data_IF_651529899733
#
_entry.id   IF_651529899733
#
_cell.length_a   1.000
_cell.length_b   1.000
_cell.length_c   1.000
_cell.angle_alpha   90.00
_cell.angle_beta   90.00
_cell.angle_gamma   90.00
#
_symmetry.space_group_name_H-M   'P 1'
#
loop_
_entity.id
_entity.type
_entity.pdbx_description
1 polymer ?
#
# COMPACT_ATOMS: atom_id res chain seq x y z
N UNK A 1 8.61 26.31 41.52
CA UNK A 1 9.88 25.57 41.22
C UNK A 1 10.82 25.95 40.37
N UNK A 2 11.73 26.26 41.12
CA UNK A 2 12.51 27.03 39.98
C UNK A 2 13.44 25.79 39.92
N UNK A 3 13.74 26.07 38.36
CA UNK A 3 14.46 24.30 38.01
C UNK A 3 15.85 25.11 37.76
N UNK A 4 16.86 24.34 38.43
CA UNK A 4 17.61 24.55 39.16
C UNK A 4 18.62 24.69 37.40
N UNK A 5 20.11 25.39 37.67
CA UNK A 5 20.55 26.10 36.74
C UNK A 5 21.59 24.81 35.25
N UNK A 6 21.69 23.46 36.89
CA UNK A 6 21.88 22.35 36.37
C UNK A 6 20.61 21.35 35.47
N UNK A 7 20.10 21.76 35.41
CA UNK A 7 18.83 21.10 35.13
C UNK A 7 18.52 21.85 33.41
N UNK A 8 18.70 22.96 33.21
CA UNK A 8 18.75 24.20 32.11
C UNK A 8 20.09 23.38 31.20
N UNK A 9 21.38 23.52 31.64
CA UNK A 9 22.52 23.00 31.07
C UNK A 9 22.22 21.84 31.05
N UNK A 10 21.46 20.70 31.25
CA UNK A 10 21.32 19.23 31.09
C UNK A 10 20.40 18.98 29.77
N UNK A 11 19.16 19.80 30.48
CA UNK A 11 18.53 19.74 29.09
C UNK A 11 18.90 20.50 27.79
N UNK A 12 19.80 20.87 27.50
CA UNK A 12 20.48 21.97 26.64
C UNK A 12 21.29 20.77 26.09
N UNK A 13 21.81 20.15 26.60
CA UNK A 13 22.73 19.21 26.27
C UNK A 13 22.20 17.75 25.73
N UNK A 14 21.12 17.91 26.20
CA UNK A 14 20.14 16.38 25.81
C UNK A 14 19.39 16.89 24.81
N UNK A 15 19.34 18.38 24.45
CA UNK A 15 19.33 19.06 22.90
C UNK A 15 19.65 18.95 21.92
N UNK A 16 21.72 19.28 22.36
CA UNK A 16 22.53 19.42 21.11
C UNK A 16 22.61 18.02 20.83
N UNK A 17 22.27 16.59 21.87
CA UNK A 17 22.30 15.62 21.49
C UNK A 17 21.43 15.17 20.85
N UNK A 18 20.17 15.22 21.18
CA UNK A 18 19.10 15.02 20.36
C UNK A 18 19.13 15.39 18.79
N UNK A 19 20.06 16.43 18.82
CA UNK A 19 19.71 16.95 17.05
C UNK A 19 21.11 15.95 16.37
N UNK A 20 22.13 15.71 16.60
CA UNK A 20 23.01 14.89 16.80
C UNK A 20 22.45 13.32 16.29
N UNK A 21 21.83 12.94 16.88
CA UNK A 21 21.73 11.60 17.28
C UNK A 21 20.01 11.53 15.93
N UNK A 22 19.68 12.45 15.51
CA UNK A 22 18.20 12.53 14.69
C UNK A 22 18.45 12.46 13.35
N UNK A 23 19.85 11.48 13.26
CA UNK A 23 19.81 10.65 11.83
C UNK A 23 18.32 9.33 12.04
N UNK A 24 17.89 10.15 11.89
CA UNK A 24 16.41 9.21 11.31
C UNK A 24 16.70 8.62 10.09
N UNK A 25 16.59 7.45 10.01
CA UNK A 25 16.88 6.49 8.80
C UNK A 25 15.55 6.81 7.77
N UNK A 26 15.83 7.27 6.63
CA UNK A 26 15.19 7.01 5.48
C UNK A 26 15.31 6.00 4.51
N UNK A 27 14.50 5.27 4.69
CA UNK A 27 14.33 4.19 3.86
C UNK A 27 13.86 3.81 2.81
N UNK A 28 13.72 5.28 2.01
CA UNK A 28 13.57 5.74 0.39
C UNK A 28 14.67 5.87 -0.05
N UNK A 29 15.47 6.45 0.49
CA UNK A 29 17.16 6.90 -0.18
C UNK A 29 18.08 6.15 -0.16
N UNK A 30 18.48 5.60 -1.54
CA UNK A 30 19.84 4.95 -1.17
C UNK A 30 20.87 4.87 -0.58
N UNK A 31 21.27 6.68 -0.48
CA UNK A 31 22.39 7.48 -0.14
C UNK A 31 22.49 7.15 1.43
N UNK A 32 20.91 7.41 1.90
CA UNK A 32 20.88 7.41 3.29
C UNK A 32 21.32 6.04 4.37
N UNK A 33 20.87 4.84 3.55
CA UNK A 33 21.19 3.58 3.87
C UNK A 33 22.83 3.32 3.89
N UNK A 34 23.37 3.72 2.54
CA UNK A 34 24.52 3.86 2.22
C UNK A 34 25.17 4.49 3.70
N UNK A 35 25.19 5.96 3.94
CA UNK A 35 25.62 6.67 5.29
C UNK A 35 25.31 5.94 6.10
N UNK A 36 24.26 5.06 6.22
CA UNK A 36 24.15 4.41 7.90
C UNK A 36 24.71 3.21 7.75
N UNK A 37 24.99 2.94 6.75
CA UNK A 37 25.87 1.38 7.09
C UNK A 37 27.71 1.83 7.65
N UNK A 38 27.40 2.93 7.23
CA UNK A 38 28.95 3.76 7.38
C UNK A 38 28.87 4.28 8.54
N UNK A 39 28.24 4.36 9.45
CA UNK A 39 28.00 4.97 10.30
C UNK A 39 27.90 3.87 11.21
N UNK A 40 27.06 2.64 11.31
CA UNK A 40 27.32 1.69 11.96
C UNK A 40 28.20 1.06 12.20
N UNK A 41 29.20 0.59 11.02
CA UNK A 41 30.02 -0.31 10.71
C UNK A 41 31.13 0.22 10.34
N UNK A 42 31.30 1.21 10.35
CA UNK A 42 32.46 1.92 9.70
C UNK A 42 33.91 1.84 11.12
N UNK A 43 32.90 1.53 12.38
CA UNK A 43 34.09 1.40 13.33
C UNK A 43 34.42 0.14 13.11
N UNK A 44 33.89 -0.95 12.57
CA UNK A 44 34.04 -2.31 12.78
C UNK A 44 34.79 -3.07 11.58
N UNK A 45 34.21 -3.31 10.50
CA UNK A 45 35.12 -3.18 9.57
C UNK A 45 34.51 -2.26 8.28
N UNK A 46 35.25 -1.74 7.16
CA UNK A 46 35.19 -0.63 5.73
C UNK A 46 34.62 -2.12 4.81
N UNK A 47 35.08 -3.67 4.78
CA UNK A 47 34.39 -4.47 4.34
C UNK A 47 33.01 -4.99 4.59
N UNK A 48 32.96 -5.24 5.97
CA UNK A 48 31.31 -5.62 6.29
C UNK A 48 30.27 -4.28 5.87
N UNK A 49 30.79 -3.07 6.43
CA UNK A 49 30.26 -1.46 5.82
C UNK A 49 29.74 -1.80 4.31
N UNK A 50 30.83 -2.18 3.32
CA UNK A 50 30.51 -2.54 1.95
C UNK A 50 29.76 -3.44 1.29
N UNK A 51 29.72 -4.68 2.20
CA UNK A 51 28.97 -5.49 1.77
C UNK A 51 27.31 -5.14 2.57
N UNK A 52 27.35 -4.94 3.39
CA UNK A 52 25.98 -4.32 3.66
C UNK A 52 25.17 -3.09 3.09
N UNK A 53 26.49 -2.42 2.43
CA UNK A 53 25.72 -1.15 1.51
C UNK A 53 25.03 -1.85 0.36
N UNK A 54 25.75 -2.61 -0.65
CA UNK A 54 25.48 -3.54 -1.45
C UNK A 54 23.87 -3.78 -0.97
N UNK A 55 23.84 -4.40 -0.10
CA UNK A 55 23.10 -5.90 -0.08
C UNK A 55 21.87 -4.75 0.13
N UNK A 56 21.69 -4.01 0.58
CA UNK A 56 20.68 -2.77 0.95
C UNK A 56 20.55 -2.14 -0.58
N UNK A 57 21.35 -2.03 -1.30
CA UNK A 57 21.09 -1.25 -2.59
C UNK A 57 20.49 -1.95 -3.47
N UNK A 58 21.03 -3.53 -3.20
CA UNK A 58 20.11 -4.29 -4.23
C UNK A 58 18.67 -4.57 -3.89
N UNK A 59 18.55 -4.82 -2.53
CA UNK A 59 17.19 -4.91 -1.83
C UNK A 59 16.28 -3.50 -2.51
N UNK A 60 16.71 -2.54 -2.24
CA UNK A 60 16.15 -0.97 -2.46
C UNK A 60 15.57 -1.10 -4.32
N UNK A 61 16.96 -1.43 -4.88
CA UNK A 61 16.58 -1.60 -6.42
C UNK A 61 15.47 -2.58 -6.85
N UNK A 62 15.61 -3.61 -6.61
CA UNK A 62 14.34 -4.45 -6.87
C UNK A 62 13.17 -3.97 -6.36
N UNK A 63 13.10 -3.26 -4.99
CA UNK A 63 11.27 -2.95 -4.70
C UNK A 63 11.39 -1.65 -5.65
N UNK A 64 12.15 -0.59 -5.96
CA UNK A 64 11.79 0.18 -6.80
C UNK A 64 11.99 -0.41 -8.81
N UNK A 65 11.94 -1.04 -8.92
CA UNK A 65 11.78 -2.01 -9.99
C UNK A 65 10.20 -2.60 -10.30
N UNK A 66 9.84 -3.22 -8.82
CA UNK A 66 8.43 -3.83 -8.58
C UNK A 66 7.44 -2.66 -8.95
N UNK A 67 8.08 -1.15 -8.21
CA UNK A 67 6.89 -0.44 -7.93
C UNK A 67 7.06 0.04 -9.14
N UNK A 68 7.92 0.34 -10.54
CA UNK A 68 7.74 0.76 -11.64
C UNK A 68 7.10 -0.03 -12.35
N UNK A 69 7.08 -1.40 -12.42
CA UNK A 69 6.07 -2.30 -13.22
C UNK A 69 4.44 -2.01 -12.71
N UNK A 70 4.72 -1.93 -11.32
CA UNK A 70 3.34 -1.38 -11.17
C UNK A 70 2.58 -0.48 -11.99
N UNK A 71 3.19 0.68 -11.89
CA UNK A 71 2.54 1.94 -12.53
C UNK A 71 2.47 1.44 -13.91
N UNK A 72 3.51 1.35 -14.59
CA UNK A 72 3.62 1.02 -15.97
C UNK A 72 2.63 0.49 -16.81
N UNK A 73 2.36 -0.75 -15.76
CA UNK A 73 1.16 -1.52 -15.97
C UNK A 73 -0.17 -0.94 -15.89
N UNK A 74 -0.39 -0.21 -15.27
CA UNK A 74 -1.58 -0.12 -14.51
C UNK A 74 -1.99 1.89 -16.06
N UNK A 75 -0.56 1.84 -16.23
CA UNK A 75 -0.53 2.82 -17.34
C UNK A 75 -1.23 2.25 -18.96
N UNK A 76 -0.66 1.33 -19.27
CA UNK A 76 -0.72 0.37 -20.58
C UNK A 76 -1.99 -0.49 -20.59
N UNK A 77 -2.17 -0.40 -18.92
CA UNK A 77 -3.53 -1.31 -19.21
C UNK A 77 -5.08 -0.26 -19.13
N UNK A 78 -4.53 0.93 -18.67
CA UNK A 78 -6.10 2.02 -19.19
C UNK A 78 -5.97 2.33 -20.20
N UNK A 79 -4.36 2.79 -20.96
CA UNK A 79 -4.49 3.02 -22.28
C UNK A 79 -3.75 2.30 -23.58
N UNK A 80 -4.40 1.56 -24.12
CA UNK A 80 -3.91 0.75 -25.31
C UNK A 80 -3.04 1.07 -26.06
N UNK A 81 -3.06 2.55 -26.66
CA UNK A 81 -2.16 3.18 -27.20
C UNK A 81 -0.54 3.14 -26.46
N UNK A 82 -0.03 2.41 -25.29
CA UNK A 82 0.44 2.38 -24.73
C UNK A 82 1.33 0.65 -24.79
N UNK A 83 0.17 -0.25 -25.40
CA UNK A 83 0.89 -1.52 -25.77
C UNK A 83 2.00 -1.96 -26.70
N UNK A 84 2.44 -0.87 -27.47
CA UNK A 84 3.38 -0.84 -28.75
C UNK A 84 5.01 -0.99 -27.38
N UNK A 85 5.79 -1.18 -27.84
CA UNK A 85 6.83 -2.04 -26.99
C UNK A 85 7.84 -0.64 -27.10
N UNK A 86 7.85 0.40 -27.95
CA UNK A 86 8.13 1.32 -28.46
C UNK A 86 7.39 2.68 -27.60
N UNK A 87 6.17 2.41 -27.35
CA UNK A 87 5.59 3.13 -26.68
C UNK A 87 6.37 3.22 -25.20
N UNK A 88 6.03 2.07 -24.84
CA UNK A 88 5.73 1.50 -23.21
C UNK A 88 7.57 2.07 -22.84
N UNK A 89 8.51 2.17 -23.83
CA UNK A 89 10.08 2.32 -23.66
C UNK A 89 9.38 4.25 -23.15
N UNK A 90 9.19 4.29 -23.68
CA UNK A 90 9.01 5.75 -23.71
C UNK A 90 8.59 6.50 -22.79
N UNK A 91 7.22 5.62 -22.13
CA UNK A 91 6.69 5.81 -21.18
C UNK A 91 7.55 5.10 -19.56
N UNK A 92 8.21 4.28 -19.97
CA UNK A 92 9.35 3.88 -18.74
C UNK A 92 9.94 5.24 -18.32
N UNK A 93 10.83 5.57 -19.58
CA UNK A 93 11.68 7.13 -19.14
C UNK A 93 11.23 8.14 -18.76
N UNK A 94 9.67 8.29 -18.97
CA UNK A 94 8.84 9.63 -18.92
C UNK A 94 8.83 9.62 -16.96
N UNK A 95 8.40 8.41 -16.73
CA UNK A 95 7.95 8.07 -14.99
C UNK A 95 9.34 7.46 -14.39
N UNK A 96 9.96 7.67 -14.82
CA UNK A 96 11.92 7.40 -14.29
C UNK A 96 11.98 8.75 -14.35
N UNK A 97 11.61 9.72 -15.03
CA UNK A 97 12.17 11.47 -15.32
C UNK A 97 11.24 11.88 -14.13
N UNK A 98 10.11 11.68 -14.50
CA UNK A 98 9.14 12.26 -13.32
C UNK A 98 9.72 12.21 -11.80
N UNK A 99 9.94 10.49 -11.57
CA UNK A 99 10.19 10.17 -10.30
C UNK A 99 11.65 10.91 -9.76
N UNK A 100 12.30 11.22 -10.97
CA UNK A 100 13.47 11.74 -10.47
C UNK A 100 13.61 13.21 -10.24
N UNK A 101 12.89 14.25 -11.00
CA UNK A 101 12.43 15.55 -10.46
C UNK A 101 11.64 16.02 -9.06
N UNK A 102 10.39 14.79 -8.83
CA UNK A 102 9.88 14.71 -7.61
C UNK A 102 10.77 14.26 -6.41
N UNK A 103 11.69 13.25 -6.73
CA UNK A 103 12.68 13.08 -5.69
C UNK A 103 13.65 13.87 -5.33
N UNK A 104 14.04 14.59 -6.36
CA UNK A 104 14.45 16.05 -6.12
C UNK A 104 13.89 17.36 -5.60
N UNK A 105 13.16 17.65 -5.47
CA UNK A 105 11.64 17.91 -4.88
C UNK A 105 12.09 17.93 -3.27
N UNK A 106 11.97 16.70 -3.19
CA UNK A 106 11.64 16.10 -1.78
C UNK A 106 13.21 16.17 -1.04
N UNK A 107 14.53 16.06 -1.88
CA UNK A 107 15.65 16.21 -0.92
C UNK A 107 16.21 17.54 -0.75
N UNK A 108 15.40 18.54 -0.42
CA UNK A 108 15.66 19.91 -0.08
C UNK A 108 16.05 19.69 1.53
N UNK A 109 16.95 20.63 1.96
CA UNK A 109 17.62 20.86 3.25
C UNK A 109 16.87 20.23 4.77
N UNK A 110 15.49 20.51 4.34
CA UNK A 110 14.31 19.79 5.54
C UNK A 110 12.95 18.72 4.89
N UNK A 111 13.70 18.46 3.73
CA UNK A 111 12.69 17.61 3.02
C UNK A 111 13.05 16.41 3.51
N UNK A 112 14.33 15.76 4.12
CA UNK A 112 14.16 14.74 4.80
C UNK A 112 13.47 14.35 5.91
N UNK A 113 13.50 15.16 6.63
CA UNK A 113 12.03 14.78 7.95
C UNK A 113 10.99 14.71 7.37
N UNK A 114 10.31 15.51 6.39
CA UNK A 114 9.04 15.28 6.05
C UNK A 114 8.59 13.97 5.15
N UNK A 115 9.93 13.90 4.56
CA UNK A 115 9.74 12.04 3.77
C UNK A 115 9.74 11.06 4.68
N UNK A 116 10.65 11.19 5.95
CA UNK A 116 10.37 10.32 7.47
C UNK A 116 9.57 10.05 7.75
N UNK A 117 8.17 11.14 7.96
CA UNK A 117 7.22 11.32 8.14
C UNK A 117 5.88 10.81 7.59
N UNK A 118 5.79 10.69 5.84
CA UNK A 118 5.33 10.35 4.95
C UNK A 118 5.52 8.94 4.58
N UNK A 119 6.93 8.43 5.04
CA UNK A 119 6.78 6.82 5.50
C UNK A 119 6.71 6.09 6.30
N UNK A 120 6.60 6.57 7.46
CA UNK A 120 5.90 6.34 9.27
C UNK A 120 4.68 6.80 9.33
N UNK A 121 3.96 7.63 8.96
CA UNK A 121 2.81 7.80 8.90
C UNK A 121 1.93 7.87 7.63
N UNK A 122 2.24 8.31 7.04
CA UNK A 122 1.05 8.87 5.83
C UNK A 122 1.15 7.58 4.59
N UNK A 123 2.02 6.83 4.26
CA UNK A 123 1.60 5.39 3.49
C UNK A 123 1.19 4.43 4.26
N UNK A 124 1.28 4.07 5.95
CA UNK A 124 0.92 3.25 6.52
C UNK A 124 -0.80 3.94 6.77
N UNK A 125 -1.19 4.62 6.92
CA UNK A 125 -2.47 5.17 7.20
C UNK A 125 -3.03 4.57 5.71
N UNK A 126 -2.49 5.56 4.90
CA UNK A 126 -3.27 5.67 3.30
C UNK A 126 -3.34 4.27 2.97
N UNK A 127 -2.29 3.28 3.01
CA UNK A 127 -2.42 1.55 2.18
C UNK A 127 -3.55 1.31 3.64
N UNK A 128 -3.16 1.38 4.61
CA UNK A 128 -4.78 0.72 5.29
C UNK A 128 -5.75 1.11 4.95
N UNK A 129 -5.88 2.07 4.48
CA UNK A 129 -7.84 2.72 3.90
C UNK A 129 -7.86 2.43 2.72
N UNK A 130 -6.52 2.35 2.12
CA UNK A 130 -7.01 1.61 0.29
C UNK A 130 -7.24 -0.14 0.62
N UNK A 131 -6.58 -0.40 1.13
CA UNK A 131 -6.92 -1.81 1.83
C UNK A 131 -8.51 -2.14 2.02
N UNK A 132 -8.77 -1.18 3.33
CA UNK A 132 -10.15 -1.25 4.12
C UNK A 132 -11.44 -0.86 2.65
N UNK A 133 -10.62 0.04 1.78
CA UNK A 133 -11.94 0.47 0.73
C UNK A 133 -12.08 -1.07 -0.15
N UNK A 134 -11.13 -1.69 -0.74
CA UNK A 134 -10.76 -2.85 -1.52
C UNK A 134 -11.71 -3.91 -1.01
N UNK A 135 -11.41 -4.00 -0.05
CA UNK A 135 -11.95 -5.12 1.05
C UNK A 135 -13.54 -4.89 1.64
N UNK A 136 -13.89 -3.36 1.09
CA UNK A 136 -15.67 -3.22 1.57
C UNK A 136 -15.90 -3.45 0.50
N UNK A 137 -15.51 -2.73 -0.79
CA UNK A 137 -16.12 -3.15 -2.35
C UNK A 137 -16.04 -4.43 -2.38
N UNK A 138 -15.14 -5.61 -2.37
CA UNK A 138 -15.06 -6.86 -2.53
C UNK A 138 -16.29 -7.40 -1.70
N UNK A 139 -16.36 -6.68 -0.20
CA UNK A 139 -17.16 -7.73 0.84
C UNK A 139 -18.74 -7.34 0.42
N UNK A 140 -19.39 -6.20 0.28
CA UNK A 140 -20.46 -5.63 -0.39
C UNK A 140 -21.20 -5.80 -1.78
N UNK A 141 -20.01 -5.15 -2.51
CA UNK A 141 -20.51 -4.82 -3.96
C UNK A 141 -20.26 -6.43 -4.78
N UNK A 142 -19.27 -7.33 -4.38
CA UNK A 142 -18.53 -8.64 -5.07
C UNK A 142 -18.97 -9.25 -4.45
N UNK A 143 -18.90 -9.88 -2.80
CA UNK A 143 -19.67 -10.68 -2.35
C UNK A 143 -18.09 -11.61 -1.93
N UNK A 144 -17.43 -11.65 -0.72
CA UNK A 144 -16.16 -12.57 -0.47
C UNK A 144 -16.44 -14.20 -0.74
N UNK A 145 -17.68 -14.58 -0.68
CA UNK A 145 -18.07 -16.02 -0.89
C UNK A 145 -17.71 -16.08 -2.58
N UNK A 146 -18.05 -15.40 -3.39
CA UNK A 146 -17.88 -15.49 -4.99
C UNK A 146 -16.35 -15.27 -5.00
N UNK A 147 -15.88 -13.98 -4.71
CA UNK A 147 -14.39 -13.83 -4.72
C UNK A 147 -13.48 -15.15 -4.30
N UNK A 148 -13.74 -15.67 -2.92
CA UNK A 148 -13.18 -16.85 -2.30
C UNK A 148 -13.27 -17.79 -3.95
N UNK A 149 -14.15 -18.21 -3.71
CA UNK A 149 -14.68 -19.53 -4.74
C UNK A 149 -13.83 -19.25 -6.22
N UNK A 150 -13.94 -18.21 -6.57
CA UNK A 150 -12.79 -17.83 -8.31
C UNK A 150 -11.54 -18.31 -8.25
N UNK A 151 -11.10 -17.08 -6.77
CA UNK A 151 -9.33 -17.47 -6.71
C UNK A 151 -9.26 -18.91 -6.50
N UNK A 152 -10.20 -19.40 -5.83
CA UNK A 152 -9.95 -20.84 -5.27
C UNK A 152 -9.51 -21.91 -6.60
N UNK A 153 -10.57 -21.90 -7.92
CA UNK A 153 -10.56 -22.74 -9.07
C UNK A 153 -9.74 -21.64 -10.08
N UNK A 154 -9.09 -20.64 -9.90
CA UNK A 154 -7.67 -20.30 -10.47
C UNK A 154 -6.41 -20.76 -9.81
N UNK A 155 -6.96 -21.02 -8.55
CA UNK A 155 -4.87 -21.28 -8.02
C UNK A 155 -4.75 -22.68 -7.83
N UNK A 156 -6.07 -23.08 -7.63
CA UNK A 156 -6.14 -25.22 -7.63
C UNK A 156 -6.05 -25.74 -8.64
N UNK A 157 -6.95 -25.33 -9.67
CA UNK A 157 -7.66 -25.61 -11.22
C UNK A 157 -9.06 -26.91 -10.45
N UNK A 158 -9.37 -27.52 -11.23
CA UNK A 158 -9.99 -28.49 -11.13
C UNK A 158 -9.92 -29.59 -9.84
N UNK A 159 -8.79 -29.63 -9.90
CA UNK A 159 -7.82 -30.58 -9.23
C UNK A 159 -7.97 -31.09 -8.14
N UNK A 160 -8.62 -32.41 -8.22
CA UNK A 160 -8.81 -33.61 -6.81
C UNK A 160 -8.75 -33.61 -5.72
N UNK A 161 -10.02 -33.97 -4.93
CA UNK A 161 -10.77 -33.36 -3.65
C UNK A 161 -9.54 -34.51 -2.59
N UNK A 162 -8.55 -34.68 -2.66
CA UNK A 162 -8.13 -35.42 -1.39
C UNK A 162 -7.96 -34.90 0.08
N UNK A 163 -8.37 -33.72 0.52
CA UNK A 163 -8.54 -33.54 1.56
C UNK A 163 -9.70 -32.43 1.88
N UNK A 164 -10.69 -32.97 1.45
CA UNK A 164 -12.31 -31.97 1.81
C UNK A 164 -12.41 -31.64 3.16
N UNK A 165 -11.51 -32.17 4.08
CA UNK A 165 -11.66 -31.48 5.58
C UNK A 165 -10.45 -30.20 5.71
N UNK A 166 -9.68 -30.52 5.47
CA UNK A 166 -8.50 -29.97 5.76
C UNK A 166 -8.70 -28.30 4.65
N UNK A 167 -9.38 -28.35 3.42
CA UNK A 167 -9.46 -27.61 2.65
C UNK A 167 -10.75 -26.64 3.12
N UNK A 168 -11.88 -27.39 3.78
CA UNK A 168 -12.78 -26.42 4.24
C UNK A 168 -12.60 -25.64 5.35
N UNK A 169 -11.75 -26.29 6.62
CA UNK A 169 -10.89 -25.41 7.61
C UNK A 169 -9.95 -24.36 6.90
N UNK A 170 -9.05 -24.37 5.94
CA UNK A 170 -8.52 -23.28 5.22
C UNK A 170 -9.51 -22.00 4.92
N UNK A 171 -10.38 -23.04 4.28
CA UNK A 171 -11.73 -22.15 3.46
C UNK A 171 -12.26 -21.23 4.32
N UNK A 172 -12.55 -21.74 5.37
CA UNK A 172 -13.42 -21.03 6.58
C UNK A 172 -12.10 -20.16 7.43
N UNK A 173 -11.06 -19.92 7.45
CA UNK A 173 -9.70 -19.18 8.41
C UNK A 173 -9.37 -18.11 7.00
N UNK A 174 -9.03 -18.58 5.75
CA UNK A 174 -9.15 -17.25 4.44
C UNK A 174 -10.60 -16.17 4.64
N UNK A 175 -11.73 -16.95 4.82
CA UNK A 175 -12.84 -16.10 4.61
C UNK A 175 -13.17 -15.34 6.17
N UNK A 176 -12.74 -15.71 6.93
CA UNK A 176 -12.98 -14.80 8.52
C UNK A 176 -11.73 -14.19 8.34
N UNK A 177 -10.60 -13.89 7.80
CA UNK A 177 -9.38 -13.39 7.90
C UNK A 177 -9.88 -12.10 6.80
N UNK A 178 -10.40 -12.24 6.08
CA UNK A 178 -11.06 -11.28 4.61
C UNK A 178 -12.54 -10.56 5.11
N UNK A 179 -13.25 -11.66 6.02
CA UNK A 179 -14.05 -10.29 6.29
C UNK A 179 -14.45 -9.69 7.50
N UNK A 180 -13.54 -10.33 8.38
CA UNK A 180 -13.09 -10.05 10.05
C UNK A 180 -11.93 -9.26 10.45
N UNK A 181 -11.25 -9.82 10.27
CA UNK A 181 -9.82 -10.16 10.76
C UNK A 181 -9.15 -8.41 10.31
N UNK A 182 -8.95 -8.83 8.87
CA UNK A 182 -8.39 -7.39 8.16
C UNK A 182 -9.27 -6.30 7.82
N UNK A 183 -10.51 -6.16 7.95
CA UNK A 183 -10.99 -4.78 8.29
C UNK A 183 -11.02 -4.27 9.54
N UNK A 184 -11.03 -5.08 10.86
CA UNK A 184 -10.72 -4.61 12.18
C UNK A 184 -9.42 -4.12 12.13
N UNK A 185 -8.69 -5.04 11.88
CA UNK A 185 -7.33 -4.50 11.56
C UNK A 185 -6.69 -2.88 11.10
N UNK A 186 -7.02 -2.69 9.69
CA UNK A 186 -7.32 -1.49 9.10
C UNK A 186 -7.71 -0.32 10.20
N UNK A 187 -8.91 -0.34 10.68
CA UNK A 187 -9.82 0.37 11.41
C UNK A 187 -8.99 0.54 12.27
N UNK A 188 -8.54 0.16 13.14
CA UNK A 188 -7.48 -0.23 14.08
C UNK A 188 -6.29 0.26 13.97
N UNK A 189 -5.61 0.13 13.23
CA UNK A 189 -4.50 0.52 12.70
C UNK A 189 -4.47 2.40 12.79
N UNK A 190 -5.26 2.81 11.82
CA UNK A 190 -5.79 3.62 11.76
C UNK A 190 -6.44 4.24 12.89
N UNK A 191 -6.91 3.94 13.96
CA UNK A 191 -7.50 5.06 14.92
C UNK A 191 -6.09 4.90 15.80
N UNK A 192 -5.65 3.73 16.09
CA UNK A 192 -3.91 3.70 17.04
C UNK A 192 -3.36 5.01 16.68
N UNK A 193 -3.13 4.93 15.20
CA UNK A 193 -1.69 6.16 14.85
C UNK A 193 -2.92 7.53 15.33
N UNK A 194 -3.96 8.31 14.78
CA UNK A 194 -4.77 9.17 15.28
C UNK A 194 -4.60 9.30 16.57
N UNK A 195 -5.15 8.74 17.22
CA UNK A 195 -4.94 8.36 19.42
C UNK A 195 -3.50 8.42 19.77
N UNK A 196 -2.59 8.07 18.71
CA UNK A 196 -1.30 7.85 19.49
C UNK A 196 -0.85 9.46 19.25
N UNK A 197 -0.67 9.76 18.18
CA UNK A 197 -0.38 11.14 17.70
C UNK A 197 -0.92 12.04 18.67
N UNK A 198 -2.36 12.25 19.15
CA UNK A 198 -2.69 13.39 19.37
C UNK A 198 -2.56 13.02 21.17
N UNK A 199 -2.14 11.64 21.47
CA UNK A 199 -2.09 11.69 23.00
C UNK A 199 -0.82 12.00 23.89
N UNK A 200 0.19 12.28 22.62
CA UNK A 200 1.76 12.20 22.79
C UNK A 200 1.74 13.58 22.57
N UNK A 201 1.18 14.80 21.75
CA UNK A 201 1.65 15.55 21.27
C UNK A 201 2.54 15.89 20.34
N UNK A 202 2.83 14.39 19.75
CA UNK A 202 3.77 14.76 18.40
C UNK A 202 3.72 15.52 17.48
N UNK A 203 2.83 16.00 17.11
CA UNK A 203 2.44 16.54 15.97
C UNK A 203 2.29 16.04 14.60
N UNK A 204 2.99 14.79 14.62
CA UNK A 204 3.20 13.81 13.15
C UNK A 204 2.23 13.72 12.23
N UNK A 205 0.89 14.23 12.63
CA UNK A 205 0.08 14.32 11.57
C UNK A 205 -0.51 15.75 11.43
N UNK A 206 0.20 16.68 10.91
CA UNK A 206 0.54 18.14 10.52
C UNK A 206 -0.70 18.17 9.94
N UNK A 207 -1.19 19.48 9.14
CA UNK A 207 -1.76 19.82 7.78
C UNK A 207 -1.04 19.55 6.43
N UNK A 208 -0.09 19.29 6.65
CA UNK A 208 0.93 18.84 5.35
C UNK A 208 0.70 17.36 5.12
N UNK A 209 0.80 16.06 6.25
CA UNK A 209 0.53 14.79 6.56
C UNK A 209 -1.22 14.40 5.94
N UNK A 210 -1.79 15.56 6.48
CA UNK A 210 -3.55 15.29 6.38
C UNK A 210 -3.95 15.97 4.38
N UNK A 211 -2.84 16.81 4.05
CA UNK A 211 -3.04 17.01 2.54
C UNK A 211 -2.83 15.92 1.43
N UNK A 212 -1.42 15.40 1.97
CA UNK A 212 -1.32 14.23 1.64
C UNK A 212 -2.27 13.02 1.37
N UNK A 213 -2.76 12.40 2.48
CA UNK A 213 -3.77 11.74 2.54
C UNK A 213 -4.93 11.81 1.75
N UNK A 214 -5.44 13.01 2.00
CA UNK A 214 -6.14 13.67 1.04
C UNK A 214 -6.10 13.81 -0.25
N UNK A 215 -5.39 13.99 -1.00
CA UNK A 215 -4.66 13.97 -2.38
C UNK A 215 -4.54 12.36 -2.71
N UNK A 216 -3.88 11.68 -1.85
CA UNK A 216 -3.96 9.98 -2.24
C UNK A 216 -5.15 9.44 -2.56
N UNK A 217 -6.19 9.86 -1.25
CA UNK A 217 -7.96 8.89 -1.30
C UNK A 217 -8.23 9.68 -1.86
N UNK A 218 -8.30 10.96 -2.36
CA UNK A 218 -9.56 11.46 -3.50
C UNK A 218 -10.12 11.02 -4.73
N UNK A 219 -8.77 10.50 -5.15
CA UNK A 219 -9.71 9.86 -6.92
C UNK A 219 -10.52 8.69 -6.30
N UNK A 220 -10.65 8.19 -5.59
CA UNK A 220 -11.61 6.93 -5.04
C UNK A 220 -12.97 7.73 -4.98
N UNK A 221 -13.42 8.43 -4.07
CA UNK A 221 -14.43 9.39 -3.94
C UNK A 221 -14.75 10.09 -5.44
N UNK A 222 -13.96 10.80 -5.85
CA UNK A 222 -13.93 11.55 -6.76
C UNK A 222 -14.36 10.93 -8.10
N UNK A 223 -13.62 9.80 -8.52
CA UNK A 223 -14.24 8.95 -9.50
C UNK A 223 -15.04 7.86 -9.57
N UNK A 224 -15.93 7.90 -7.96
CA UNK A 224 -17.23 6.74 -8.13
C UNK A 224 -18.26 8.38 -8.31
N UNK A 225 -17.72 9.10 -7.56
CA UNK A 225 -18.95 10.42 -7.64
C UNK A 225 -18.80 10.95 -9.64
N UNK A 226 -18.02 11.26 -10.38
CA UNK A 226 -17.82 11.18 -11.54
C UNK A 226 -18.32 9.81 -12.43
N UNK A 227 -18.34 9.09 -12.07
CA UNK A 227 -18.89 7.90 -12.80
C UNK A 227 -20.50 7.90 -12.53
N UNK A 228 -21.13 8.32 -11.67
CA UNK A 228 -22.71 8.42 -10.96
C UNK A 228 -22.94 9.51 -11.59
N UNK A 229 -22.38 10.60 -11.85
CA UNK A 229 -23.20 11.88 -12.64
C UNK A 229 -22.85 11.80 -14.25
N UNK A 230 -21.50 11.22 -14.55
CA UNK A 230 -21.81 10.69 -15.69
C UNK A 230 -22.53 9.60 -16.46
N UNK A 231 -23.45 8.19 -15.78
CA UNK A 231 -24.72 7.69 -16.13
C UNK A 231 -26.05 8.66 -16.05
N UNK A 232 -25.84 9.59 -14.61
CA UNK A 232 -27.33 10.03 -14.24
C UNK A 232 -27.09 11.27 -15.64
N UNK A 233 -26.46 11.60 -16.07
CA UNK A 233 -26.22 12.77 -17.81
C UNK A 233 -26.75 12.15 -18.86
N UNK A 234 -26.35 10.85 -18.98
CA UNK A 234 -26.92 10.14 -19.81
C UNK A 234 -28.24 9.93 -19.81
N UNK A 235 -28.93 9.88 -18.47
CA UNK A 235 -30.28 9.34 -18.65
C UNK A 235 -30.47 7.64 -18.43
N UNK A 236 -29.06 6.96 -17.79
CA UNK A 236 -29.03 5.23 -17.76
C UNK A 236 -28.69 5.13 -15.86
N UNK A 237 -29.48 4.50 -15.71
CA UNK A 237 -29.72 4.04 -14.26
C UNK A 237 -28.56 3.90 -13.64
N UNK A 238 -28.30 3.96 -12.50
CA UNK A 238 -27.00 3.74 -11.83
C UNK A 238 -26.41 2.43 -11.89
N UNK A 239 -27.84 1.69 -11.39
CA UNK A 239 -27.91 0.53 -11.15
C UNK A 239 -26.58 -0.87 -11.23
N UNK A 240 -25.94 -0.60 -12.86
CA UNK A 240 -25.33 -1.32 -13.33
C UNK A 240 -23.49 -0.86 -13.35
N UNK A 241 -23.49 0.32 -12.31
CA UNK A 241 -22.54 0.26 -11.35
C UNK A 241 -21.91 -0.62 -10.12
N UNK A 242 -22.77 -0.80 -9.73
CA UNK A 242 -22.96 -1.61 -8.95
C UNK A 242 -23.35 -3.34 -8.91
N UNK A 243 -23.72 -3.50 -9.92
CA UNK A 243 -23.78 -4.90 -10.87
C UNK A 243 -22.43 -5.71 -11.03
N UNK A 244 -22.22 -6.41 -10.17
CA UNK A 244 -21.20 -7.35 -10.90
C UNK A 244 -20.29 -7.89 -11.73
N UNK A 245 -19.65 -6.83 -12.06
CA UNK A 245 -18.75 -7.88 -13.99
C UNK A 245 -17.86 -9.13 -13.62
N UNK A 246 -18.79 -10.03 -14.04
CA UNK A 246 -17.57 -11.37 -14.08
C UNK A 246 -16.63 -11.22 -14.79
N UNK A 247 -16.66 -10.47 -16.09
CA UNK A 247 -15.38 -10.78 -16.56
C UNK A 247 -13.68 -9.91 -15.83
N UNK A 248 -14.14 -8.97 -15.08
CA UNK A 248 -13.28 -8.48 -14.28
C UNK A 248 -12.58 -9.06 -12.69
N UNK A 249 -13.01 -10.41 -12.28
CA UNK A 249 -12.63 -10.87 -11.37
C UNK A 249 -13.00 -12.31 -11.01
N UNK A 250 -13.84 -13.16 -12.66
CA UNK A 250 -13.80 -14.30 -12.57
C UNK A 250 -13.07 -14.76 -13.34
N UNK A 251 -13.28 -16.19 -13.95
CA UNK A 251 -12.28 -17.11 -14.59
C UNK A 251 -12.23 -16.87 -16.14
N UNK A 252 -11.32 -16.90 -16.64
CA UNK A 252 -11.30 -15.73 -18.10
C UNK A 252 -12.32 -17.00 -18.81
N UNK A 253 -12.59 -18.46 -18.81
CA UNK A 253 -13.27 -19.55 -19.61
C UNK A 253 -14.45 -19.74 -19.21
N UNK A 254 -15.51 -19.80 -19.77
CA UNK A 254 -17.03 -19.85 -19.73
C UNK A 254 -17.27 -21.39 -18.64
N UNK A 255 -16.58 -22.15 -19.70
CA UNK A 255 -16.58 -23.61 -18.04
C UNK A 255 -16.14 -23.11 -16.88
N UNK A 256 -14.87 -22.70 -16.67
CA UNK A 256 -14.65 -22.37 -15.51
C UNK A 256 -15.57 -21.25 -14.67
N UNK A 257 -15.93 -20.30 -15.28
CA UNK A 257 -16.98 -20.02 -14.92
C UNK A 257 -18.70 -20.17 -14.04
N UNK A 258 -18.96 -21.36 -14.91
CA UNK A 258 -19.79 -22.31 -14.45
C UNK A 258 -19.49 -23.25 -13.48
N UNK A 259 -18.30 -23.86 -13.37
CA UNK A 259 -17.65 -24.44 -12.11
C UNK A 259 -17.58 -23.78 -10.95
N UNK A 260 -17.57 -22.34 -11.16
CA UNK A 260 -16.84 -21.40 -9.86
C UNK A 260 -18.69 -21.12 -9.41
N UNK A 261 -19.75 -21.09 -10.45
CA UNK A 261 -20.95 -21.33 -9.76
C UNK A 261 -21.28 -22.42 -9.26
N UNK A 262 -21.28 -23.33 -9.49
CA UNK A 262 -21.56 -24.56 -8.29
C UNK A 262 -20.90 -24.84 -7.30
N UNK A 263 -19.30 -24.47 -7.07
CA UNK A 263 -18.39 -24.19 -6.05
C UNK A 263 -19.35 -23.06 -5.10
N UNK A 264 -19.33 -22.08 -5.49
CA UNK A 264 -20.46 -20.73 -4.49
C UNK A 264 -21.82 -21.69 -4.17
N UNK A 265 -22.54 -22.17 -5.24
CA UNK A 265 -24.01 -22.95 -4.63
C UNK A 265 -23.33 -23.80 -3.76
N UNK A 266 -22.69 -24.60 -4.17
CA UNK A 266 -22.16 -25.82 -2.61
C UNK A 266 -21.88 -24.85 -1.36
N UNK A 267 -21.10 -23.91 -1.38
CA UNK A 267 -20.54 -23.14 -0.33
C UNK A 267 -22.19 -22.64 0.15
N UNK A 268 -23.13 -22.13 -0.49
CA UNK A 268 -24.41 -21.69 0.60
C UNK A 268 -25.42 -22.81 0.88
N UNK A 269 -25.05 -23.98 0.58
CA UNK A 269 -25.70 -24.87 1.66
C UNK A 269 -25.23 -25.51 2.62
N UNK A 270 -23.87 -24.92 3.00
CA UNK A 270 -23.10 -25.44 3.88
C UNK A 270 -23.30 -24.69 5.17
N UNK A 271 -23.37 -23.21 5.15
CA UNK A 271 -23.40 -22.27 6.14
C UNK A 271 -25.00 -22.17 5.98
#
# INVERSE_FOLDING_TARGET
MQISESDKELQAELRRGEEDIRIFHNPVTLATRLISSTIIFGAYDTVVALVYSVLVAMICLVNKLVRLEIIVSAVVETTTAFTDPNACFVLVIIVCCLNMLLQMALAYTRGYIRLAYMNFVVYPIVGAAIVFFELFVLGIFYGFRVFFSNTTLMVYGVAKAEAKKVKMFMNTVVLADWSVVLPICCVFMITCAVVYDQSLHFNALDMFSWLWIIIVLLPIPGLMLYSIYYQYSLGNSIRPLFKRNPDLWGPRTRSNRIEAERAERMIRQWW
#
